data_IF_044256447838
#
_entry.id   IF_044256447838
#
_cell.length_a   1.000
_cell.length_b   1.000
_cell.length_c   1.000
_cell.angle_alpha   90.00
_cell.angle_beta   90.00
_cell.angle_gamma   90.00
#
_symmetry.space_group_name_H-M   'P 1'
#
loop_
_entity.id
_entity.type
_entity.pdbx_description
1 polymer ?
#
# COMPACT_ATOMS: atom_id res chain seq x y z
N UNK A 1 14.99 28.85 89.22
CA UNK A 1 14.07 29.48 88.66
C UNK A 1 13.09 28.24 88.09
N UNK A 2 11.10 28.40 88.41
CA UNK A 2 10.20 27.81 87.81
C UNK A 2 9.90 28.18 85.56
N UNK A 3 9.13 27.35 85.55
CA UNK A 3 7.95 27.42 84.42
C UNK A 3 8.66 26.06 84.08
N UNK A 4 7.68 24.48 83.49
CA UNK A 4 5.75 24.59 83.62
C UNK A 4 5.77 24.87 82.31
N UNK A 5 5.13 24.45 81.24
CA UNK A 5 3.86 24.08 80.85
C UNK A 5 4.70 22.59 79.88
N UNK A 6 4.17 20.83 79.96
CA UNK A 6 2.67 20.60 79.98
C UNK A 6 2.88 20.44 78.04
N UNK A 7 3.21 19.02 77.53
CA UNK A 7 2.32 17.93 77.36
C UNK A 7 1.61 17.60 76.14
N UNK A 8 2.10 16.28 76.01
CA UNK A 8 1.26 15.55 74.68
C UNK A 8 0.33 15.60 73.50
N UNK A 9 0.46 14.84 72.64
CA UNK A 9 0.00 15.25 71.47
C UNK A 9 0.45 13.96 70.63
N UNK A 10 -0.25 12.84 71.01
CA UNK A 10 0.39 11.24 70.16
C UNK A 10 -0.45 11.65 69.22
N UNK A 11 -0.09 10.46 67.97
CA UNK A 11 -0.35 10.19 66.92
C UNK A 11 0.12 9.34 65.84
N UNK A 12 0.48 8.56 65.79
CA UNK A 12 1.06 7.92 64.47
C UNK A 12 0.14 7.94 63.56
N UNK A 13 0.29 7.85 61.94
CA UNK A 13 -0.45 7.14 60.92
C UNK A 13 0.52 7.31 59.87
N UNK A 14 1.19 6.04 59.80
CA UNK A 14 2.28 5.92 58.31
C UNK A 14 1.09 5.70 57.40
N UNK A 15 1.84 6.38 55.93
CA UNK A 15 1.55 6.35 54.76
C UNK A 15 2.90 6.28 54.61
N UNK A 16 3.31 5.33 53.57
CA UNK A 16 4.27 4.90 52.84
C UNK A 16 3.85 4.85 51.45
N UNK A 17 4.58 6.30 51.19
CA UNK A 17 4.46 6.72 49.33
C UNK A 17 5.33 6.00 49.13
N UNK A 18 4.74 4.88 48.18
CA UNK A 18 5.30 3.95 47.14
C UNK A 18 5.15 4.80 45.85
N UNK A 19 6.01 5.15 45.17
CA UNK A 19 5.63 5.26 43.55
C UNK A 19 4.57 5.83 42.77
N UNK A 20 4.50 7.19 41.90
CA UNK A 20 5.27 6.97 40.65
C UNK A 20 6.24 7.79 39.86
N UNK A 21 7.40 7.79 39.86
CA UNK A 21 7.84 8.62 38.35
C UNK A 21 6.46 8.61 37.76
N UNK A 22 6.51 10.02 37.12
CA UNK A 22 4.96 9.74 36.15
C UNK A 22 6.33 9.85 34.48
N UNK A 23 5.83 8.38 34.69
CA UNK A 23 6.46 7.77 33.14
C UNK A 23 5.56 7.73 32.62
N UNK A 24 5.00 9.22 31.68
CA UNK A 24 4.19 9.26 30.85
C UNK A 24 4.27 8.46 29.54
N UNK A 25 3.32 7.21 30.07
CA UNK A 25 2.93 5.80 29.19
C UNK A 25 1.61 7.37 28.35
N UNK A 26 2.50 8.07 27.66
CA UNK A 26 1.58 7.79 26.16
C UNK A 26 0.88 6.58 25.86
N UNK A 27 -0.18 6.04 25.86
CA UNK A 27 -0.60 5.11 25.08
C UNK A 27 -0.36 5.58 23.63
N UNK A 28 0.55 4.86 23.32
CA UNK A 28 0.65 4.74 22.00
C UNK A 28 -0.84 4.37 21.33
N UNK A 29 -0.79 5.02 20.81
CA UNK A 29 -2.14 5.18 19.69
C UNK A 29 -1.90 4.16 18.28
N UNK A 30 -1.43 2.43 19.04
CA UNK A 30 -1.17 1.70 17.82
C UNK A 30 -2.58 2.00 17.13
N UNK A 31 -2.28 2.95 15.61
CA UNK A 31 -3.26 2.99 14.92
C UNK A 31 -2.69 2.15 13.87
N UNK A 32 -4.04 1.01 13.97
CA UNK A 32 -4.65 -0.29 13.56
C UNK A 32 -4.72 0.23 11.56
N UNK A 33 -4.21 1.85 11.38
CA UNK A 33 -3.93 2.62 9.66
C UNK A 33 -2.80 2.56 9.38
N UNK A 34 -1.62 2.35 10.37
CA UNK A 34 -0.34 2.62 9.87
C UNK A 34 0.47 1.29 10.01
N UNK A 35 -0.40 0.27 9.25
CA UNK A 35 0.75 -0.79 9.03
C UNK A 35 0.65 -1.13 7.50
N UNK A 36 2.24 -2.33 8.26
CA UNK A 36 3.22 -2.50 7.11
C UNK A 36 3.93 -3.79 7.27
N UNK A 37 3.88 -4.68 6.12
CA UNK A 37 4.96 -5.28 6.25
C UNK A 37 6.21 -5.22 5.83
N UNK A 38 7.48 -5.51 6.39
CA UNK A 38 9.06 -5.63 5.85
C UNK A 38 8.92 -6.62 5.28
N UNK A 39 9.49 -6.56 3.45
CA UNK A 39 9.89 -7.31 2.79
C UNK A 39 11.20 -7.35 1.96
N UNK A 40 11.91 -8.33 1.92
CA UNK A 40 13.28 -8.31 1.51
C UNK A 40 14.30 -7.45 2.18
N UNK A 41 15.32 -8.14 1.96
CA UNK A 41 16.61 -7.72 3.18
C UNK A 41 16.97 -6.61 3.02
N UNK A 42 17.21 -5.53 4.30
CA UNK A 42 17.02 -4.78 4.18
C UNK A 42 18.53 -4.17 3.02
N UNK A 43 18.91 -3.44 2.82
CA UNK A 43 20.08 -3.11 2.08
C UNK A 43 20.81 -1.98 2.38
N UNK A 44 22.40 -2.21 3.08
CA UNK A 44 23.21 -1.33 2.77
C UNK A 44 23.60 -0.62 1.87
N UNK A 45 23.25 0.84 1.63
CA UNK A 45 24.32 1.18 -0.20
C UNK A 45 24.64 2.29 0.21
N UNK A 46 25.85 2.24 1.76
CA UNK A 46 26.73 3.14 2.58
C UNK A 46 27.96 3.21 1.19
N UNK A 47 28.34 4.13 0.73
CA UNK A 47 29.72 4.53 -0.42
C UNK A 47 30.83 3.26 0.32
N UNK A 48 31.80 3.18 -0.13
CA UNK A 48 33.45 2.79 -0.18
C UNK A 48 33.92 3.70 0.63
N UNK A 49 34.37 2.90 1.51
CA UNK A 49 34.90 3.79 3.01
C UNK A 49 34.09 3.85 3.76
N UNK A 50 32.70 3.73 4.07
CA UNK A 50 31.27 4.26 4.57
C UNK A 50 31.57 4.47 5.99
N UNK A 51 31.23 6.17 6.83
CA UNK A 51 31.49 6.43 8.01
C UNK A 51 30.22 6.67 8.13
N UNK A 52 29.49 7.02 7.00
CA UNK A 52 27.73 7.68 7.14
C UNK A 52 27.38 6.31 6.49
N UNK A 53 26.34 5.43 7.45
CA UNK A 53 25.20 4.45 7.03
C UNK A 53 23.79 4.85 6.62
N UNK A 54 23.64 4.33 5.07
CA UNK A 54 22.70 4.45 4.09
C UNK A 54 22.00 3.49 4.20
N UNK A 55 20.63 3.11 3.97
CA UNK A 55 19.43 1.93 3.83
C UNK A 55 18.38 1.95 3.53
N UNK A 56 18.20 1.17 2.34
CA UNK A 56 16.82 1.01 1.28
C UNK A 56 16.15 -0.28 2.08
N UNK A 57 14.92 0.34 2.64
CA UNK A 57 14.28 -1.18 2.94
C UNK A 57 12.90 -0.64 2.25
N UNK A 58 12.41 -2.10 2.14
CA UNK A 58 11.26 -2.61 1.09
C UNK A 58 9.93 -3.21 2.15
N UNK A 59 8.83 -2.20 2.06
CA UNK A 59 7.79 -2.46 2.91
C UNK A 59 6.56 -3.10 2.05
N UNK A 60 5.37 -3.92 1.69
CA UNK A 60 4.16 -4.07 1.68
C UNK A 60 3.11 -3.48 2.35
N UNK A 61 2.13 -2.39 1.66
CA UNK A 61 1.30 -1.35 2.65
C UNK A 61 -0.10 -2.23 2.06
N UNK A 62 -0.93 -2.41 3.25
CA UNK A 62 -2.06 -3.22 3.06
C UNK A 62 -3.23 -2.53 1.76
N UNK A 63 -4.07 -3.27 0.78
CA UNK A 63 -5.14 -2.41 0.20
C UNK A 63 -5.95 -1.83 0.51
N UNK A 64 -6.42 -0.75 0.22
CA UNK A 64 -7.67 -0.36 0.98
C UNK A 64 -6.88 1.34 1.78
N UNK A 65 -5.90 1.65 1.65
CA UNK A 65 -5.91 2.73 2.49
C UNK A 65 -6.09 4.28 1.74
N UNK A 66 -6.16 4.98 2.09
CA UNK A 66 -6.35 7.17 2.44
C UNK A 66 -4.74 7.20 1.66
N UNK A 67 -4.89 8.32 1.01
CA UNK A 67 -3.27 8.57 0.67
C UNK A 67 -2.70 9.35 1.81
N UNK A 68 -3.60 9.52 2.75
CA UNK A 68 -3.14 10.08 4.07
C UNK A 68 -2.47 8.98 5.12
N UNK A 69 -2.76 8.20 5.11
CA UNK A 69 -2.93 6.57 5.61
C UNK A 69 -1.48 5.97 5.48
N UNK A 70 -1.37 6.31 3.80
CA UNK A 70 -0.09 5.42 3.04
C UNK A 70 1.16 6.44 3.52
N UNK A 71 0.77 8.00 3.63
CA UNK A 71 1.88 8.77 3.74
C UNK A 71 2.33 8.87 5.15
N UNK A 72 1.43 8.31 6.29
CA UNK A 72 2.23 8.26 7.51
C UNK A 72 2.38 6.87 7.55
N UNK A 73 1.62 5.84 7.10
CA UNK A 73 2.64 4.31 6.96
C UNK A 73 4.00 4.16 6.35
N UNK A 74 4.28 5.11 5.61
CA UNK A 74 5.65 5.38 4.78
C UNK A 74 6.87 5.92 5.67
N UNK A 75 6.15 7.28 6.24
CA UNK A 75 6.87 8.38 7.27
C UNK A 75 7.19 7.75 8.49
N UNK A 76 6.43 6.41 9.22
CA UNK A 76 6.37 6.12 10.33
C UNK A 76 7.60 4.80 10.15
N UNK A 77 7.52 3.95 8.79
CA UNK A 77 8.12 2.75 8.84
C UNK A 77 9.44 3.34 8.22
N UNK A 78 9.88 4.66 7.46
CA UNK A 78 11.00 4.98 7.33
C UNK A 78 12.04 5.51 8.98
N UNK A 79 11.16 6.37 9.30
CA UNK A 79 11.66 6.75 11.10
C UNK A 79 11.89 5.46 11.70
N UNK A 80 11.15 4.43 12.25
CA UNK A 80 11.51 3.04 12.93
C UNK A 80 12.82 2.74 12.02
N UNK A 81 12.53 1.93 10.98
CA UNK A 81 13.79 1.47 10.30
C UNK A 81 14.87 1.98 10.42
N UNK A 82 14.77 3.41 10.06
CA UNK A 82 16.32 4.56 10.19
C UNK A 82 16.69 4.24 11.36
N UNK A 83 16.03 4.50 12.67
CA UNK A 83 16.13 4.58 14.15
C UNK A 83 17.37 3.07 14.44
N UNK A 84 16.17 2.03 13.98
CA UNK A 84 17.01 0.90 14.37
C UNK A 84 17.76 0.08 13.89
N UNK A 85 18.38 0.76 12.51
CA UNK A 85 19.32 0.22 11.65
C UNK A 85 20.41 1.12 12.10
N UNK A 86 20.28 2.54 13.45
CA UNK A 86 21.36 3.70 13.57
C UNK A 86 21.50 3.78 11.63
N UNK A 87 21.38 4.61 10.98
CA UNK A 87 21.21 4.50 9.70
C UNK A 87 21.27 6.54 9.63
N UNK A 88 22.16 7.18 8.31
CA UNK A 88 21.98 8.77 8.74
C UNK A 88 20.99 8.69 7.17
N UNK A 89 20.64 7.89 6.86
CA UNK A 89 19.87 8.40 5.84
C UNK A 89 18.82 6.46 5.44
N UNK A 90 17.97 7.24 5.66
CA UNK A 90 16.53 6.24 4.92
C UNK A 90 15.98 6.08 3.95
N UNK A 91 15.60 4.96 3.00
CA UNK A 91 15.01 5.46 1.93
C UNK A 91 13.48 4.09 2.25
N UNK A 92 12.55 4.12 2.45
CA UNK A 92 11.74 3.04 2.25
C UNK A 92 10.81 3.08 1.06
N UNK A 93 10.78 2.24 0.61
CA UNK A 93 9.72 2.17 -0.76
C UNK A 93 8.91 1.19 -0.45
N UNK A 94 7.76 1.45 -1.00
CA UNK A 94 6.22 1.26 -0.41
C UNK A 94 5.88 0.40 -1.56
N UNK A 95 5.34 -0.85 -1.77
CA UNK A 95 4.74 -1.35 -2.74
C UNK A 95 3.15 -2.41 -2.22
N UNK A 96 2.49 -2.58 -3.10
CA UNK A 96 1.35 -3.44 -3.16
C UNK A 96 1.44 -4.95 -2.73
N UNK A 97 0.41 -5.44 -1.61
CA UNK A 97 0.29 -7.01 -1.82
C UNK A 97 0.97 -7.98 -2.99
N UNK A 98 -0.07 -7.55 -4.47
CA UNK A 98 0.20 -8.27 -5.14
C UNK A 98 1.54 -8.06 -6.31
N UNK A 99 2.77 -6.93 -5.77
CA UNK A 99 3.59 -6.88 -6.09
C UNK A 99 4.52 -8.30 -6.31
N UNK A 100 4.94 -8.79 -7.06
CA UNK A 100 5.80 -10.23 -6.47
C UNK A 100 7.36 -9.41 -6.70
N UNK A 101 7.66 -8.80 -7.63
CA UNK A 101 9.14 -8.27 -7.72
C UNK A 101 9.26 -6.57 -7.59
N UNK A 102 9.51 -6.54 -6.34
CA UNK A 102 10.28 -5.64 -5.85
C UNK A 102 11.92 -4.65 -5.53
N UNK A 103 12.41 -5.68 -6.89
CA UNK A 103 13.45 -4.66 -6.99
C UNK A 103 13.64 -3.56 -7.93
N UNK A 104 12.41 -3.10 -8.74
CA UNK A 104 12.45 -1.89 -9.18
C UNK A 104 12.60 -0.33 -8.27
N UNK A 105 11.43 0.57 -9.08
CA UNK A 105 11.23 1.52 -8.17
C UNK A 105 10.04 0.67 -7.80
N UNK A 106 9.06 1.82 -6.43
CA UNK A 106 8.02 1.51 -5.64
C UNK A 106 6.44 1.88 -6.28
N UNK A 107 5.76 1.15 -6.08
CA UNK A 107 4.38 0.93 -7.05
C UNK A 107 3.41 1.50 -5.84
N UNK A 108 3.59 1.51 -4.23
CA UNK A 108 2.70 2.69 -3.86
C UNK A 108 3.17 3.93 -3.08
N UNK A 109 3.95 4.24 -2.77
CA UNK A 109 5.19 5.34 -2.55
C UNK A 109 6.34 5.17 -2.03
N UNK A 110 7.16 5.67 -1.59
CA UNK A 110 8.52 6.15 -1.27
C UNK A 110 8.57 6.82 0.18
N UNK A 111 9.25 6.91 0.85
CA UNK A 111 9.58 7.97 1.66
C UNK A 111 11.49 7.98 2.45
N UNK A 112 11.84 9.05 1.86
CA UNK A 112 13.35 9.87 2.94
C UNK A 112 13.26 9.98 4.58
N UNK A 113 13.93 9.23 5.14
CA UNK A 113 14.26 10.04 6.21
C UNK A 113 15.70 10.61 6.40
N UNK A 114 15.95 11.25 6.12
CA UNK A 114 17.57 11.81 5.99
C UNK A 114 17.53 13.20 7.18
N UNK A 115 18.75 14.19 6.85
CA UNK A 115 19.06 15.30 7.07
C UNK A 115 18.12 16.42 6.21
N UNK A 116 17.40 17.06 6.29
CA UNK A 116 16.84 18.06 5.56
C UNK A 116 15.56 17.16 4.91
N UNK A 117 15.29 16.05 5.27
CA UNK A 117 14.52 15.40 4.01
C UNK A 117 15.19 14.73 2.89
N UNK A 118 16.41 15.14 2.43
CA UNK A 118 17.40 14.90 1.65
C UNK A 118 18.32 13.51 1.89
N UNK A 119 18.43 12.53 1.25
CA UNK A 119 19.36 11.71 0.74
C UNK A 119 20.65 11.82 0.89
N UNK A 120 20.71 12.75 -0.32
CA UNK A 120 22.32 13.18 -0.10
C UNK A 120 22.89 13.94 0.61
N UNK A 121 22.30 14.58 1.96
CA UNK A 121 22.44 15.59 2.63
C UNK A 121 22.78 14.50 3.90
N UNK A 122 22.93 13.25 3.96
CA UNK A 122 23.25 12.26 4.93
C UNK A 122 24.69 12.48 5.65
N UNK A 123 25.81 13.31 5.50
CA UNK A 123 26.88 13.56 5.83
C UNK A 123 26.75 14.77 6.23
N UNK A 124 25.41 15.35 6.62
CA UNK A 124 25.36 16.75 7.18
C UNK A 124 24.89 16.56 8.56
N UNK A 125 24.79 17.54 9.25
CA UNK A 125 24.74 17.60 10.51
C UNK A 125 23.14 18.31 11.04
N UNK A 126 22.31 18.30 10.15
CA UNK A 126 21.33 19.06 9.65
C UNK A 126 20.18 18.00 10.56
N UNK A 127 18.66 18.48 11.21
CA UNK A 127 17.74 18.24 11.63
C UNK A 127 17.33 17.03 10.69
N UNK A 128 17.06 16.08 10.57
CA UNK A 128 16.35 14.77 10.59
C UNK A 128 14.76 15.46 9.96
N UNK A 129 14.50 15.46 8.19
CA UNK A 129 13.15 15.08 8.02
C UNK A 129 12.50 14.21 7.46
N UNK A 130 11.34 13.97 7.39
CA UNK A 130 10.68 12.74 6.21
C UNK A 130 10.30 13.76 5.16
N UNK A 131 10.19 13.21 3.61
CA UNK A 131 10.16 13.56 2.79
C UNK A 131 9.13 12.57 2.07
N UNK A 132 7.85 12.58 1.60
CA UNK A 132 7.09 11.19 1.09
C UNK A 132 6.44 11.74 -0.10
N UNK A 133 7.30 10.81 -0.72
CA UNK A 133 6.49 10.67 -2.84
C UNK A 133 5.25 9.46 -2.67
N UNK A 134 3.80 9.73 -3.17
CA UNK A 134 3.29 8.56 -3.52
C UNK A 134 2.81 8.43 -5.33
N UNK A 135 2.84 7.54 -5.51
CA UNK A 135 2.64 7.51 -6.85
C UNK A 135 1.20 7.82 -7.22
N UNK A 136 1.20 8.49 -8.18
CA UNK A 136 0.48 9.19 -8.64
C UNK A 136 -0.55 8.80 -9.79
N UNK A 137 0.22 8.08 -10.72
CA UNK A 137 -0.63 6.86 -11.18
C UNK A 137 -0.76 5.46 -10.67
N UNK A 138 -0.40 5.11 -9.28
CA UNK A 138 -0.61 3.42 -8.85
C UNK A 138 -2.40 3.48 -8.85
N UNK A 139 -1.97 1.79 -9.24
CA UNK A 139 -3.12 0.60 -9.50
C UNK A 139 -3.99 1.05 -8.06
N UNK A 140 -2.68 1.42 -6.97
CA UNK A 140 -2.71 1.09 -5.49
C UNK A 140 -4.49 2.08 -4.76
N UNK A 141 -4.53 3.25 -5.88
CA UNK A 141 -4.96 4.69 -5.29
C UNK A 141 -6.27 4.33 -6.61
N UNK A 142 -6.11 3.48 -7.54
CA UNK A 142 -7.45 2.94 -8.15
C UNK A 142 -8.71 2.67 -7.21
N UNK A 143 -9.94 3.75 -6.98
CA UNK A 143 -10.88 2.95 -6.55
C UNK A 143 -11.26 1.92 -7.30
N UNK A 144 -11.08 0.37 -6.50
CA UNK A 144 -12.09 -0.85 -7.17
C UNK A 144 -13.21 -0.59 -7.72
N UNK A 145 -13.39 -0.58 -9.54
CA UNK A 145 -14.80 -0.30 -9.15
C UNK A 145 -15.60 -1.98 -8.66
N UNK A 146 -16.82 -1.83 -8.05
CA UNK A 146 -16.96 -3.12 -7.60
C UNK A 146 -17.77 -3.97 -8.78
N UNK A 147 -16.44 -5.03 -9.47
CA UNK A 147 -16.86 -6.30 -10.07
C UNK A 147 -18.23 -5.95 -10.53
N UNK A 148 -18.39 -5.70 -11.41
CA UNK A 148 -20.38 -5.83 -12.33
C UNK A 148 -20.16 -6.62 -13.09
N UNK A 149 -20.86 -7.82 -12.13
CA UNK A 149 -21.14 -9.10 -13.01
C UNK A 149 -22.62 -9.03 -13.15
N UNK A 150 -23.05 -9.59 -14.15
CA UNK A 150 -24.39 -10.16 -14.19
C UNK A 150 -25.29 -9.09 -15.68
N UNK A 151 -26.53 -8.86 -16.19
CA UNK A 151 -26.98 -8.26 -17.60
C UNK A 151 -26.88 -6.84 -17.34
N UNK A 152 -26.72 -6.27 -18.59
CA UNK A 152 -26.86 -4.92 -19.14
C UNK A 152 -25.45 -4.46 -19.87
N UNK A 153 -24.84 -5.96 -20.16
CA UNK A 153 -23.69 -5.09 -20.93
C UNK A 153 -23.93 -5.25 -22.66
N UNK A 154 -23.31 -4.65 -23.21
CA UNK A 154 -22.79 -4.54 -24.49
C UNK A 154 -21.49 -5.05 -25.07
N UNK A 155 -21.09 -5.60 -26.09
CA UNK A 155 -19.96 -5.94 -26.48
C UNK A 155 -19.56 -4.48 -27.08
N UNK A 156 -18.28 -3.82 -27.05
CA UNK A 156 -17.95 -3.06 -28.18
C UNK A 156 -16.16 -2.78 -28.15
N UNK A 157 -15.66 -2.97 -29.44
CA UNK A 157 -14.14 -2.59 -30.07
C UNK A 157 -14.23 -0.96 -30.48
N UNK A 158 -13.42 -0.69 -29.91
CA UNK A 158 -12.71 0.61 -30.75
C UNK A 158 -13.21 1.17 -31.84
N UNK A 159 -12.67 0.32 -32.55
CA UNK A 159 -12.82 0.16 -34.30
C UNK A 159 -14.12 -0.02 -34.87
N UNK A 160 -15.23 -0.42 -33.90
CA UNK A 160 -16.31 -1.10 -34.40
C UNK A 160 -16.69 -2.90 -35.25
N UNK A 161 -15.04 -2.96 -35.37
CA UNK A 161 -14.87 -4.30 -35.70
C UNK A 161 -16.00 -5.20 -34.57
N UNK A 162 -16.06 -6.73 -35.01
CA UNK A 162 -16.22 -7.57 -34.09
C UNK A 162 -15.35 -7.67 -32.85
N UNK A 163 -16.08 -8.41 -31.80
CA UNK A 163 -15.35 -8.73 -30.38
C UNK A 163 -14.70 -10.04 -30.62
N UNK A 164 -13.56 -10.57 -30.51
CA UNK A 164 -13.01 -11.77 -30.84
C UNK A 164 -13.58 -12.64 -28.85
N UNK A 165 -14.05 -13.64 -29.11
CA UNK A 165 -14.60 -14.50 -27.95
C UNK A 165 -13.38 -15.71 -27.54
N UNK A 166 -12.35 -15.45 -26.63
CA UNK A 166 -11.88 -16.87 -26.59
C UNK A 166 -12.23 -17.54 -25.57
N UNK A 167 -12.31 -19.15 -25.82
CA UNK A 167 -12.36 -20.30 -25.16
C UNK A 167 -11.33 -19.97 -23.69
N UNK A 168 -10.52 -19.38 -24.12
CA UNK A 168 -9.57 -19.13 -22.61
C UNK A 168 -8.93 -18.13 -22.33
N UNK A 169 -9.11 -17.54 -20.86
CA UNK A 169 -8.76 -16.38 -20.09
C UNK A 169 -7.45 -16.01 -21.25
N UNK A 170 -6.50 -16.52 -20.94
CA UNK A 170 -5.11 -16.05 -21.04
C UNK A 170 -4.38 -16.90 -22.62
N UNK A 171 -5.27 -17.66 -23.37
CA UNK A 171 -4.74 -17.85 -24.84
C UNK A 171 -5.13 -17.14 -25.54
N UNK A 172 -4.97 -16.59 -26.98
CA UNK A 172 -6.30 -15.97 -27.87
C UNK A 172 -5.50 -15.87 -29.20
N UNK A 173 -4.61 -17.15 -29.24
CA UNK A 173 -4.85 -17.18 -30.68
C UNK A 173 -5.50 -17.98 -31.81
N UNK A 174 -5.56 -17.52 -32.91
CA UNK A 174 -6.61 -17.75 -33.75
C UNK A 174 -7.35 -19.08 -33.48
N UNK A 175 -6.75 -20.19 -32.91
CA UNK A 175 -7.69 -21.79 -32.62
C UNK A 175 -7.95 -21.67 -31.41
N UNK A 176 -8.17 -20.81 -31.04
CA UNK A 176 -8.56 -20.49 -29.47
C UNK A 176 -9.76 -19.48 -29.52
N UNK A 177 -9.94 -18.58 -30.31
CA UNK A 177 -11.16 -18.23 -30.72
C UNK A 177 -12.03 -19.08 -31.11
N UNK A 178 -13.79 -18.47 -30.35
CA UNK A 178 -14.27 -19.59 -30.58
C UNK A 178 -15.65 -19.24 -31.67
N UNK A 179 -15.60 -17.43 -31.42
CA UNK A 179 -16.75 -16.76 -32.29
C UNK A 179 -16.10 -15.40 -32.60
N UNK A 180 -16.71 -14.67 -33.15
CA UNK A 180 -16.81 -13.46 -33.19
C UNK A 180 -17.97 -12.31 -33.39
N UNK A 181 -17.97 -12.02 -32.28
CA UNK A 181 -19.14 -11.30 -31.84
C UNK A 181 -19.49 -9.36 -32.64
N UNK A 182 -20.09 -9.05 -33.41
CA UNK A 182 -20.15 -7.82 -33.32
C UNK A 182 -20.37 -6.84 -32.34
N UNK A 183 -19.75 -5.57 -32.27
CA UNK A 183 -20.15 -4.50 -31.85
C UNK A 183 -21.73 -4.42 -31.25
N UNK A 184 -22.15 -4.30 -30.57
CA UNK A 184 -23.44 -3.76 -29.91
C UNK A 184 -24.27 -5.15 -29.57
N UNK A 185 -23.72 -6.42 -29.66
CA UNK A 185 -24.14 -7.53 -29.04
C UNK A 185 -23.82 -7.23 -27.33
N UNK A 186 -25.61 -7.99 -27.14
CA UNK A 186 -25.78 -7.98 -25.68
C UNK A 186 -24.91 -9.52 -25.12
N UNK A 187 -24.60 -9.00 -24.00
CA UNK A 187 -23.87 -9.83 -23.27
C UNK A 187 -24.03 -9.91 -21.72
N UNK A 188 -24.46 -11.04 -20.72
CA UNK A 188 -23.85 -11.15 -19.45
C UNK A 188 -22.36 -11.29 -19.10
N UNK A 189 -22.24 -10.66 -18.35
CA UNK A 189 -21.05 -10.78 -17.76
C UNK A 189 -20.88 -11.66 -16.83
N UNK A 190 -20.55 -13.18 -16.55
CA UNK A 190 -20.39 -14.41 -15.65
C UNK A 190 -19.49 -14.28 -14.50
N UNK A 191 -18.13 -13.72 -15.27
CA UNK A 191 -16.89 -13.88 -14.27
C UNK A 191 -16.31 -12.48 -14.80
N UNK A 192 -15.62 -12.23 -13.55
CA UNK A 192 -14.30 -11.14 -13.88
C UNK A 192 -13.08 -11.70 -13.33
N UNK A 193 -11.76 -11.13 -14.49
CA UNK A 193 -10.54 -11.54 -13.69
C UNK A 193 -9.32 -10.02 -13.74
N UNK A 194 -8.99 -9.67 -13.08
CA UNK A 194 -8.32 -8.62 -12.51
C UNK A 194 -6.79 -9.00 -12.74
N UNK A 195 -5.75 -8.98 -12.82
CA UNK A 195 -4.49 -9.07 -12.80
C UNK A 195 -3.87 -8.01 -12.98
N UNK A 196 -2.74 -7.46 -12.35
CA UNK A 196 -1.69 -6.43 -12.38
C UNK A 196 -0.17 -7.05 -13.41
N UNK A 197 -0.43 -6.36 -14.32
CA UNK A 197 0.84 -6.29 -15.25
C UNK A 197 1.80 -5.69 -14.90
N UNK A 198 1.77 -4.62 -14.33
CA UNK A 198 2.63 -3.54 -14.52
C UNK A 198 2.00 -2.88 -12.94
N UNK A 199 2.97 -1.84 -12.31
CA UNK A 199 2.65 -0.70 -11.13
C UNK A 199 1.16 -0.17 -11.92
N UNK A 200 1.29 0.09 -12.96
CA UNK A 200 0.10 1.33 -13.41
C UNK A 200 -0.81 0.57 -14.22
N UNK A 201 -0.66 -0.64 -14.76
CA UNK A 201 -1.54 -1.48 -15.63
C UNK A 201 -2.35 -3.13 -15.32
N UNK A 202 -3.66 -2.98 -15.24
CA UNK A 202 -4.44 -3.81 -14.68
C UNK A 202 -4.65 -4.51 -16.54
N UNK A 203 -4.52 -5.83 -16.47
CA UNK A 203 -5.29 -6.65 -17.08
C UNK A 203 -5.81 -6.68 -16.52
N UNK A 204 -7.52 -6.50 -17.21
CA UNK A 204 -9.04 -6.83 -17.28
C UNK A 204 -9.44 -7.63 -18.20
N UNK A 205 -10.35 -9.44 -17.96
CA UNK A 205 -10.99 -10.12 -18.73
C UNK A 205 -12.24 -10.39 -18.10
N UNK A 206 -13.20 -10.87 -18.97
CA UNK A 206 -14.29 -10.81 -18.45
C UNK A 206 -14.52 -12.11 -19.48
N UNK A 207 -15.44 -12.91 -18.54
CA UNK A 207 -16.19 -13.87 -19.24
C UNK A 207 -17.69 -14.06 -19.39
N UNK A 208 -17.94 -13.26 -20.86
CA UNK A 208 -19.16 -13.26 -21.00
C UNK A 208 -20.20 -14.33 -21.60
N UNK A 209 -21.53 -14.59 -21.46
CA UNK A 209 -22.60 -15.38 -22.07
C UNK A 209 -23.58 -14.37 -23.25
N UNK A 210 -24.00 -15.04 -24.55
CA UNK A 210 -24.51 -14.46 -25.16
C UNK A 210 -25.46 -15.26 -25.24
N UNK A 211 -26.52 -15.22 -24.53
CA UNK A 211 -28.08 -15.78 -24.35
C UNK A 211 -28.44 -15.81 -25.57
N UNK A 212 -28.27 -15.07 -26.94
CA UNK A 212 -28.57 -15.25 -28.18
C UNK A 212 -28.27 -16.35 -29.03
N UNK A 213 -27.12 -16.50 -28.70
CA UNK A 213 -26.35 -17.45 -29.73
C UNK A 213 -25.78 -18.60 -29.05
N UNK A 214 -25.65 -18.54 -27.46
CA UNK A 214 -25.89 -19.82 -26.63
C UNK A 214 -24.18 -20.07 -26.75
N UNK A 215 -23.35 -18.70 -27.14
CA UNK A 215 -22.03 -18.48 -26.93
C UNK A 215 -21.65 -18.24 -25.43
N UNK A 216 -20.08 -18.83 -24.53
CA UNK A 216 -19.50 -18.07 -23.97
C UNK A 216 -18.32 -18.13 -23.71
N UNK A 217 -17.57 -17.54 -23.68
CA UNK A 217 -16.10 -17.15 -23.66
C UNK A 217 -15.54 -15.96 -22.79
N UNK A 218 -14.59 -15.65 -23.23
CA UNK A 218 -13.75 -14.34 -22.59
C UNK A 218 -13.42 -13.60 -23.51
N UNK A 219 -13.55 -12.48 -23.00
CA UNK A 219 -13.50 -11.08 -23.80
C UNK A 219 -12.26 -10.18 -23.10
N UNK A 220 -11.54 -9.04 -23.81
CA UNK A 220 -10.87 -8.19 -23.31
C UNK A 220 -11.83 -7.36 -21.92
N UNK A 221 -11.46 -6.83 -21.11
CA UNK A 221 -12.49 -5.99 -20.06
C UNK A 221 -12.66 -4.86 -20.72
N UNK A 222 -11.84 -3.98 -21.54
CA UNK A 222 -11.64 -2.85 -22.65
C UNK A 222 -13.00 -3.30 -23.31
N UNK A 223 -13.71 -4.24 -23.91
CA UNK A 223 -14.41 -4.40 -24.72
C UNK A 223 -15.62 -4.60 -24.27
N UNK A 224 -15.87 -4.69 -23.07
CA UNK A 224 -16.89 -4.37 -22.83
C UNK A 224 -17.65 -3.18 -21.99
N UNK A 225 -18.66 -2.59 -22.16
CA UNK A 225 -19.45 -1.63 -21.88
C UNK A 225 -20.58 -1.84 -20.99
N UNK A 226 -21.03 -1.14 -19.64
CA UNK A 226 -22.88 -0.98 -19.51
C UNK A 226 -23.39 -0.93 -20.30
N UNK A 227 -25.02 -1.53 -20.92
CA UNK A 227 -25.99 -0.80 -21.96
C UNK A 227 -26.44 0.45 -20.76
N UNK A 228 -26.34 1.48 -21.66
CA UNK A 228 -26.70 2.57 -21.23
C UNK A 228 -28.73 2.68 -21.55
#
# INVERSE_FOLDING_TARGET
>A
MKLIHIVIGLLALSAIMISQAACSKDPGVSSANTSYEEVDQIRDVSMYGGKIKRIVAHIVIPLGRTNEEVRETLKKAAIEIGNREHAKATTVKGYRPQDKDRTGQWTVGQATYAPNGRWEDADTNSPLSVTVELSKDSLYFQKEEASKIGKNFILKEQGGGPVEISKYRDNWGDKDIIAKLPSGTDVTIIERYEKPITSEMLLTRVRVRDEKNEIEGWVFGEDVAPKE
#
